data_IF_226686586564
#
_entry.id   IF_226686586564
#
_cell.length_a   1.000
_cell.length_b   1.000
_cell.length_c   1.000
_cell.angle_alpha   90.00
_cell.angle_beta   90.00
_cell.angle_gamma   90.00
#
_symmetry.space_group_name_H-M   'P 1'
#
loop_
_entity.id
_entity.type
_entity.pdbx_description
1 polymer ?
#
# COMPACT_ATOMS: atom_id res chain seq x y z
N UNK A 1 78.87 -76.22 34.41
CA UNK A 1 78.58 -76.04 32.73
C UNK A 1 77.24 -77.03 32.95
N UNK A 2 76.40 -76.44 32.77
CA UNK A 2 74.95 -77.49 32.62
C UNK A 2 74.99 -77.11 31.20
N UNK A 3 75.25 -78.54 30.31
CA UNK A 3 75.22 -78.93 29.03
C UNK A 3 73.56 -78.73 28.90
N UNK A 4 73.43 -77.97 28.35
CA UNK A 4 72.32 -77.53 27.29
C UNK A 4 72.27 -78.75 26.51
N UNK A 5 71.46 -79.67 26.38
CA UNK A 5 71.07 -81.01 25.36
C UNK A 5 70.63 -80.53 24.60
N UNK A 6 70.83 -80.41 23.14
CA UNK A 6 69.67 -79.55 22.11
C UNK A 6 68.56 -80.17 22.43
N UNK A 7 67.11 -78.90 22.55
CA UNK A 7 66.07 -79.49 22.28
C UNK A 7 65.61 -80.22 21.59
N UNK A 8 64.70 -81.44 21.47
CA UNK A 8 64.25 -82.01 20.88
C UNK A 8 63.12 -81.20 19.81
N UNK A 9 63.07 -81.73 18.30
CA UNK A 9 61.98 -80.99 17.17
C UNK A 9 60.80 -81.21 17.96
N UNK A 10 60.69 -82.17 18.76
CA UNK A 10 59.25 -82.64 18.75
C UNK A 10 58.78 -81.86 20.16
N UNK A 11 59.69 -81.80 21.18
CA UNK A 11 59.36 -80.70 21.70
C UNK A 11 58.83 -79.26 22.00
N UNK A 12 59.96 -79.00 20.83
CA UNK A 12 59.80 -77.59 20.45
C UNK A 12 58.43 -77.16 19.96
N UNK A 13 57.78 -78.41 18.85
CA UNK A 13 57.10 -78.04 18.22
C UNK A 13 55.41 -78.26 19.17
N UNK A 14 55.75 -79.05 20.62
CA UNK A 14 54.94 -79.07 21.28
C UNK A 14 54.62 -78.10 22.37
N UNK A 15 55.37 -77.33 22.82
CA UNK A 15 55.47 -75.84 23.40
C UNK A 15 54.68 -75.05 21.97
N UNK A 16 55.12 -75.09 20.74
CA UNK A 16 54.69 -73.93 19.86
C UNK A 16 52.89 -74.09 20.08
N UNK A 17 53.02 -75.87 19.99
CA UNK A 17 51.21 -75.77 19.26
C UNK A 17 50.58 -75.40 20.55
N UNK A 18 50.99 -75.72 22.01
CA UNK A 18 50.64 -75.43 23.51
C UNK A 18 50.31 -73.62 23.60
N UNK A 19 51.16 -73.35 22.99
CA UNK A 19 51.32 -71.36 23.01
C UNK A 19 50.27 -70.93 21.47
N UNK A 20 49.84 -71.76 21.17
CA UNK A 20 48.49 -71.30 19.78
C UNK A 20 47.59 -71.65 20.72
N UNK A 21 46.82 -72.87 21.73
CA UNK A 21 46.31 -73.06 21.83
C UNK A 21 45.70 -71.62 22.93
N UNK A 22 47.01 -71.41 23.87
CA UNK A 22 47.05 -70.29 25.05
C UNK A 22 46.00 -68.82 24.42
N UNK A 23 46.91 -68.41 22.93
CA UNK A 23 46.57 -67.62 22.27
C UNK A 23 45.25 -67.51 21.69
N UNK A 24 44.20 -68.62 21.62
CA UNK A 24 42.89 -69.04 21.03
C UNK A 24 42.29 -68.78 22.05
N UNK A 25 40.76 -67.90 21.55
CA UNK A 25 40.24 -67.38 22.59
C UNK A 25 38.88 -68.97 23.17
N UNK A 26 39.20 -70.29 22.96
CA UNK A 26 39.23 -71.01 23.77
C UNK A 26 39.69 -71.24 24.81
N UNK A 27 38.88 -71.57 26.12
CA UNK A 27 39.77 -71.73 27.17
C UNK A 27 39.57 -73.43 27.80
N UNK A 28 38.64 -73.91 27.28
CA UNK A 28 38.19 -75.16 27.56
C UNK A 28 39.08 -76.31 27.35
N UNK A 29 40.01 -76.10 26.79
CA UNK A 29 41.09 -77.74 27.00
C UNK A 29 42.67 -76.76 27.42
N UNK A 30 42.56 -75.68 27.92
CA UNK A 30 43.88 -75.16 28.15
C UNK A 30 43.88 -75.75 29.47
N UNK A 31 43.00 -76.35 30.88
CA UNK A 31 43.53 -76.73 32.18
C UNK A 31 44.47 -78.47 32.04
N UNK A 32 43.34 -79.15 31.13
CA UNK A 32 44.47 -80.49 30.79
C UNK A 32 45.80 -80.17 30.70
N UNK A 33 45.67 -79.50 28.95
CA UNK A 33 47.27 -79.29 28.81
C UNK A 33 48.03 -78.58 29.11
N UNK A 34 47.80 -77.63 30.21
CA UNK A 34 48.45 -76.91 31.30
C UNK A 34 49.33 -77.98 32.30
N UNK A 35 48.69 -78.56 32.77
CA UNK A 35 48.72 -80.31 33.28
C UNK A 35 50.08 -81.12 32.95
N UNK A 36 49.32 -81.00 31.82
CA UNK A 36 50.49 -81.77 31.08
C UNK A 36 51.97 -81.41 30.90
N UNK A 37 52.21 -79.88 31.02
CA UNK A 37 53.66 -79.46 31.03
C UNK A 37 54.05 -78.94 32.29
N UNK A 38 53.15 -79.00 32.89
CA UNK A 38 53.65 -78.69 34.38
C UNK A 38 54.26 -80.49 34.86
N UNK A 39 53.43 -81.25 34.86
CA UNK A 39 53.41 -83.22 34.74
C UNK A 39 55.28 -83.25 34.13
N UNK A 40 55.54 -82.98 33.19
CA UNK A 40 56.78 -82.52 32.47
C UNK A 40 57.82 -82.03 32.77
N UNK A 41 59.29 -82.97 32.23
CA UNK A 41 60.51 -82.53 32.75
C UNK A 41 61.18 -80.72 32.34
N UNK A 42 60.10 -80.20 31.13
CA UNK A 42 61.05 -79.46 30.36
C UNK A 42 59.73 -78.26 30.35
N UNK A 43 59.28 -78.12 32.09
CA UNK A 43 58.09 -76.69 31.89
C UNK A 43 59.19 -75.94 32.26
N UNK A 44 60.15 -75.46 32.88
CA UNK A 44 61.01 -74.37 33.01
C UNK A 44 61.30 -74.17 31.28
N UNK A 45 61.84 -74.33 30.36
CA UNK A 45 61.99 -74.12 28.96
C UNK A 45 60.44 -73.92 28.23
N UNK A 46 59.67 -74.63 28.59
CA UNK A 46 57.94 -73.98 28.64
C UNK A 46 58.02 -72.38 29.07
N UNK A 47 58.19 -72.10 30.35
CA UNK A 47 58.28 -70.63 30.82
C UNK A 47 58.84 -69.74 30.03
N UNK A 48 60.13 -70.06 29.72
CA UNK A 48 61.06 -68.99 29.08
C UNK A 48 60.62 -69.06 27.76
N UNK A 49 59.86 -69.50 26.94
CA UNK A 49 59.19 -69.63 25.90
C UNK A 49 58.11 -68.81 25.74
N UNK A 50 57.31 -69.34 26.82
CA UNK A 50 55.86 -68.20 27.10
C UNK A 50 56.45 -66.86 27.40
N UNK A 51 57.24 -66.77 27.98
CA UNK A 51 57.85 -65.44 28.60
C UNK A 51 58.38 -64.70 27.36
N UNK A 52 58.99 -65.40 26.55
CA UNK A 52 59.00 -64.81 25.12
C UNK A 52 57.74 -64.29 24.29
N UNK A 53 57.03 -65.43 24.26
CA UNK A 53 55.95 -65.12 23.52
C UNK A 53 55.26 -63.94 24.38
N UNK A 54 54.68 -63.59 25.73
CA UNK A 54 54.33 -62.40 26.35
C UNK A 54 54.95 -61.02 26.14
N UNK A 55 56.06 -61.22 26.03
CA UNK A 55 57.61 -59.88 25.68
C UNK A 55 57.37 -59.59 23.91
N UNK A 56 56.95 -60.17 23.34
CA UNK A 56 56.66 -60.75 21.65
C UNK A 56 55.28 -59.68 21.83
N UNK A 57 54.08 -59.96 22.60
CA UNK A 57 52.38 -59.40 22.16
C UNK A 57 53.13 -57.94 22.89
N UNK A 58 53.35 -58.01 24.16
CA UNK A 58 53.90 -56.82 24.63
C UNK A 58 54.36 -55.73 23.66
N UNK A 59 54.96 -56.04 22.98
CA UNK A 59 56.00 -55.13 21.65
C UNK A 59 54.69 -54.78 20.70
N UNK A 60 54.49 -56.10 20.10
CA UNK A 60 52.94 -56.03 19.07
C UNK A 60 52.13 -54.90 19.91
N UNK A 61 51.48 -55.10 20.98
CA UNK A 61 50.50 -54.18 21.14
C UNK A 61 50.93 -52.37 21.65
N UNK A 62 52.25 -52.28 21.94
CA UNK A 62 53.06 -51.13 21.55
C UNK A 62 53.29 -50.50 20.64
N UNK A 63 53.46 -51.09 19.58
CA UNK A 63 53.72 -50.68 18.25
C UNK A 63 52.72 -50.61 17.39
N UNK A 64 51.54 -50.80 17.65
CA UNK A 64 49.78 -50.96 17.27
C UNK A 64 49.58 -49.67 17.73
N UNK A 65 49.71 -49.34 19.37
CA UNK A 65 49.30 -48.09 19.43
C UNK A 65 50.64 -47.04 19.42
N UNK A 66 51.49 -47.09 19.24
CA UNK A 66 52.67 -45.80 18.63
C UNK A 66 51.83 -45.67 16.99
N UNK A 67 51.35 -46.50 16.58
CA UNK A 67 51.39 -46.58 15.05
C UNK A 67 49.56 -45.70 14.86
N UNK A 68 48.98 -45.75 15.80
CA UNK A 68 47.60 -45.27 15.97
C UNK A 68 47.64 -43.95 16.85
N UNK A 69 48.68 -43.73 17.48
CA UNK A 69 48.30 -43.10 18.51
C UNK A 69 47.95 -41.40 18.03
N UNK A 70 48.98 -41.16 16.95
CA UNK A 70 48.93 -39.44 16.64
C UNK A 70 47.58 -39.40 15.87
N UNK A 71 46.91 -40.20 14.60
CA UNK A 71 45.78 -39.99 13.90
C UNK A 71 44.58 -39.74 15.21
N UNK A 72 44.79 -40.85 16.15
CA UNK A 72 43.82 -40.53 17.13
C UNK A 72 43.99 -38.65 17.83
N UNK A 73 45.13 -38.67 18.17
CA UNK A 73 45.14 -37.10 18.18
C UNK A 73 44.60 -35.50 17.63
N UNK A 74 45.44 -36.47 16.66
CA UNK A 74 44.82 -35.60 15.42
C UNK A 74 43.12 -35.38 15.23
N UNK A 75 42.00 -36.68 15.29
CA UNK A 75 41.49 -36.96 14.96
C UNK A 75 40.36 -36.07 16.28
N UNK A 76 40.82 -35.58 17.38
CA UNK A 76 39.97 -35.73 18.38
C UNK A 76 40.43 -33.82 18.39
N UNK A 77 41.43 -33.46 17.95
CA UNK A 77 41.88 -31.95 17.73
C UNK A 77 40.90 -31.10 16.62
N UNK A 78 40.66 -32.15 15.42
CA UNK A 78 39.75 -31.66 14.30
C UNK A 78 38.23 -31.91 14.96
N UNK A 79 38.06 -32.60 15.46
CA UNK A 79 36.72 -32.57 16.29
C UNK A 79 36.28 -31.67 17.45
N UNK A 80 37.09 -31.32 18.22
CA UNK A 80 37.31 -29.83 18.72
C UNK A 80 37.79 -28.53 18.03
N UNK A 81 37.58 -28.50 16.89
CA UNK A 81 37.45 -27.47 15.91
C UNK A 81 36.26 -27.36 15.75
N UNK A 82 35.77 -28.59 14.70
CA UNK A 82 34.39 -28.57 14.03
C UNK A 82 33.59 -28.07 15.29
N UNK A 83 33.35 -28.57 16.13
CA UNK A 83 32.63 -28.10 17.59
C UNK A 83 32.69 -26.84 17.62
N UNK A 84 34.21 -25.61 17.84
CA UNK A 84 34.19 -24.41 18.54
C UNK A 84 33.66 -23.64 17.04
N UNK A 85 34.08 -24.26 15.54
CA UNK A 85 32.94 -23.43 14.51
C UNK A 85 31.58 -23.99 14.07
N UNK A 86 31.12 -24.94 14.91
CA UNK A 86 29.64 -25.12 14.69
C UNK A 86 29.10 -24.35 15.67
N UNK A 87 29.77 -23.98 17.17
CA UNK A 87 28.83 -22.79 17.78
C UNK A 87 29.07 -21.38 17.60
N UNK A 88 30.28 -21.06 16.87
CA UNK A 88 30.24 -19.69 16.43
C UNK A 88 29.32 -19.49 14.83
N UNK A 89 29.14 -20.73 14.27
CA UNK A 89 27.81 -20.90 12.98
C UNK A 89 26.35 -20.38 13.97
N UNK A 90 26.27 -21.62 14.84
CA UNK A 90 25.13 -21.22 16.03
C UNK A 90 24.75 -19.46 16.38
N UNK A 91 25.87 -19.05 16.89
CA UNK A 91 25.95 -17.95 17.73
C UNK A 91 25.73 -17.07 16.20
N UNK A 92 26.12 -17.18 15.16
CA UNK A 92 26.26 -15.81 14.11
C UNK A 92 24.49 -16.40 13.30
N UNK A 93 23.96 -17.47 13.48
CA UNK A 93 22.37 -17.44 12.93
C UNK A 93 21.73 -16.91 13.91
N UNK A 94 21.72 -17.52 15.47
CA UNK A 94 20.81 -16.44 16.12
C UNK A 94 20.85 -15.21 16.20
N UNK A 95 22.46 -14.63 16.37
CA UNK A 95 22.81 -13.23 16.06
C UNK A 95 21.35 -12.13 15.02
N UNK A 96 21.86 -13.06 13.64
CA UNK A 96 20.80 -12.56 12.33
C UNK A 96 19.71 -12.77 12.34
N UNK A 97 19.10 -13.94 13.15
CA UNK A 97 17.91 -14.00 13.15
C UNK A 97 17.01 -13.16 14.37
N UNK A 98 18.04 -12.83 15.14
CA UNK A 98 17.38 -11.36 16.54
C UNK A 98 17.04 -10.23 15.45
N UNK A 99 18.16 -9.80 14.81
CA UNK A 99 18.46 -8.41 13.82
C UNK A 99 17.12 -8.54 12.89
N UNK A 100 17.39 -9.86 12.07
CA UNK A 100 15.82 -9.28 11.64
C UNK A 100 14.80 -9.58 11.44
N UNK A 101 14.59 -10.12 12.98
CA UNK A 101 13.01 -9.88 13.83
C UNK A 101 12.98 -8.57 14.48
N UNK A 102 13.83 -8.01 15.03
CA UNK A 102 13.74 -6.33 15.07
C UNK A 102 13.72 -5.61 13.72
N UNK A 103 14.10 -5.86 12.82
CA UNK A 103 14.34 -5.16 11.39
C UNK A 103 12.60 -4.86 11.07
N UNK A 104 12.57 -6.06 11.10
CA UNK A 104 10.92 -6.26 10.79
C UNK A 104 9.82 -5.80 11.46
N UNK A 105 10.17 -5.93 13.04
CA UNK A 105 9.12 -5.39 13.76
C UNK A 105 9.29 -3.70 13.20
N UNK A 106 10.06 -3.54 13.04
CA UNK A 106 10.34 -1.47 12.51
C UNK A 106 10.02 -1.46 11.24
N UNK A 107 10.15 -2.21 10.40
CA UNK A 107 9.09 -2.25 9.47
C UNK A 107 7.63 -2.61 9.30
N UNK A 108 7.45 -3.16 9.79
CA UNK A 108 5.64 -3.47 10.22
C UNK A 108 4.87 -1.93 10.99
N UNK A 109 6.15 -1.38 11.82
CA UNK A 109 5.63 -0.11 12.54
C UNK A 109 5.07 0.84 11.40
N UNK A 110 6.65 0.98 10.15
CA UNK A 110 6.34 1.84 9.16
C UNK A 110 5.50 1.69 8.35
N UNK A 111 5.14 0.57 8.29
CA UNK A 111 3.79 -0.07 7.12
C UNK A 111 2.60 0.79 7.65
N UNK A 112 2.50 0.22 8.72
CA UNK A 112 0.79 0.47 9.35
C UNK A 112 0.84 2.27 9.63
N UNK A 113 2.05 2.68 9.79
CA UNK A 113 1.69 4.16 9.95
C UNK A 113 1.54 4.73 8.53
N UNK A 114 2.73 4.52 7.48
CA UNK A 114 2.39 4.79 6.12
C UNK A 114 0.73 4.54 5.30
N UNK A 115 -0.06 3.38 6.04
CA UNK A 115 -1.58 2.95 5.69
C UNK A 115 -2.30 4.14 6.71
N UNK A 116 -2.09 4.36 7.57
CA UNK A 116 -2.79 5.33 8.60
C UNK A 116 -2.85 7.09 7.34
N UNK A 117 -1.59 6.99 7.51
CA UNK A 117 -1.36 8.50 6.12
C UNK A 117 -1.69 8.48 4.96
N UNK A 118 -2.28 6.77 4.45
CA UNK A 118 -2.66 7.11 3.00
C UNK A 118 -4.54 6.96 3.20
N UNK A 119 -4.81 6.66 4.28
CA UNK A 119 -6.29 6.59 4.38
C UNK A 119 -6.55 8.15 4.71
N UNK A 120 -6.28 9.10 5.24
CA UNK A 120 -5.65 10.31 5.86
C UNK A 120 -5.83 10.64 4.56
N UNK A 121 -5.13 10.75 3.85
CA UNK A 121 -5.00 11.50 2.40
C UNK A 121 -6.13 11.11 1.05
N UNK A 122 -6.64 9.59 1.61
CA UNK A 122 -7.65 9.53 0.49
C UNK A 122 -9.34 9.87 1.45
N UNK A 123 -9.34 10.53 2.90
CA UNK A 123 -9.76 10.81 3.20
C UNK A 123 -10.41 12.55 3.08
N UNK A 124 -8.69 13.09 2.87
CA UNK A 124 -8.76 14.58 2.45
C UNK A 124 -9.36 14.68 0.76
N UNK A 125 -8.52 13.99 -0.25
CA UNK A 125 -9.02 13.81 -1.60
C UNK A 125 -10.40 14.12 -1.43
N UNK A 126 -11.15 12.43 -1.26
CA UNK A 126 -12.60 12.68 -1.33
C UNK A 126 -13.13 14.20 -0.50
N UNK A 127 -12.72 14.92 0.48
CA UNK A 127 -13.43 15.52 0.93
C UNK A 127 -13.13 16.97 0.13
N UNK A 128 -12.14 16.95 -0.65
CA UNK A 128 -12.01 18.13 -1.08
C UNK A 128 -12.42 17.86 -2.33
N UNK A 129 -12.95 16.46 -3.13
CA UNK A 129 -13.59 16.17 -4.54
C UNK A 129 -15.32 16.83 -3.94
N UNK A 130 -15.93 16.62 -3.04
CA UNK A 130 -16.97 16.78 -2.38
C UNK A 130 -17.44 18.58 -2.24
N UNK A 131 -16.25 19.03 -1.64
CA UNK A 131 -16.54 20.51 -1.61
C UNK A 131 -16.11 21.03 -2.91
N UNK A 132 -15.30 20.66 -3.59
CA UNK A 132 -15.00 21.49 -5.24
C UNK A 132 -16.47 20.91 -6.04
N UNK A 133 -17.58 19.80 -6.01
CA UNK A 133 -18.28 19.80 -6.22
C UNK A 133 -19.67 20.91 -6.27
N UNK A 134 -19.82 21.10 -4.70
CA UNK A 134 -20.70 22.05 -4.52
C UNK A 134 -20.19 23.78 -4.48
N UNK A 135 -18.86 24.06 -4.52
CA UNK A 135 -18.27 25.08 -4.28
C UNK A 135 -19.35 26.18 -6.00
N UNK A 136 -19.46 25.47 -7.15
CA UNK A 136 -20.19 26.57 -8.48
C UNK A 136 -21.54 26.80 -7.69
N UNK A 137 -21.91 25.83 -7.04
CA UNK A 137 -24.03 25.80 -6.77
C UNK A 137 -23.73 26.84 -5.01
N UNK A 138 -22.57 27.22 -4.52
CA UNK A 138 -22.41 28.23 -3.40
C UNK A 138 -22.56 29.43 -4.02
N UNK A 139 -21.17 29.97 -5.26
CA UNK A 139 -21.29 30.63 -5.94
C UNK A 139 -21.75 31.45 -6.53
N UNK A 140 -22.97 30.60 -7.03
CA UNK A 140 -24.04 30.99 -8.03
C UNK A 140 -25.74 31.44 -7.25
N UNK A 141 -25.39 30.74 -6.43
CA UNK A 141 -26.91 31.30 -5.34
C UNK A 141 -26.33 32.30 -4.37
N UNK A 142 -24.78 32.89 -4.19
CA UNK A 142 -24.06 34.33 -3.96
C UNK A 142 -24.47 35.33 -4.84
N UNK A 143 -24.19 34.97 -6.41
CA UNK A 143 -24.48 36.08 -7.38
C UNK A 143 -25.92 36.38 -7.69
N UNK A 144 -26.27 35.22 -7.31
CA UNK A 144 -28.10 35.65 -7.28
C UNK A 144 -28.64 36.73 -6.07
N UNK A 145 -27.98 36.35 -4.95
CA UNK A 145 -28.83 37.57 -3.70
C UNK A 145 -28.10 38.45 -4.36
N UNK A 146 -26.68 38.44 -4.76
CA UNK A 146 -26.22 40.18 -5.29
C UNK A 146 -26.95 40.49 -6.40
N UNK A 147 -27.82 40.00 -7.17
CA UNK A 147 -28.27 40.25 -8.52
C UNK A 147 -29.50 40.84 -7.78
N UNK A 148 -30.27 40.75 -7.10
CA UNK A 148 -31.61 40.45 -6.24
C UNK A 148 -31.19 42.25 -5.40
N UNK A 149 -29.96 42.04 -4.69
CA UNK A 149 -29.72 43.42 -3.71
C UNK A 149 -29.66 44.40 -5.25
N UNK A 150 -29.15 44.47 -5.58
CA UNK A 150 -28.79 45.39 -7.06
C UNK A 150 -29.96 45.50 -7.41
N UNK A 151 -30.88 45.41 -7.56
CA UNK A 151 -32.32 45.17 -8.66
C UNK A 151 -31.91 44.87 -9.84
N UNK A 152 -30.87 44.74 -9.97
CA UNK A 152 -30.78 43.56 -11.44
C UNK A 152 -32.03 41.82 -12.00
N UNK A 153 -33.29 42.64 -11.73
CA UNK A 153 -33.94 41.88 -12.06
C UNK A 153 -33.88 40.30 -13.26
N UNK A 154 -33.59 40.84 -14.42
CA UNK A 154 -33.51 40.07 -15.32
C UNK A 154 -32.26 39.27 -15.39
N UNK A 155 -31.23 39.77 -14.87
CA UNK A 155 -29.74 38.60 -14.79
C UNK A 155 -30.32 38.47 -13.72
N UNK A 156 -30.85 38.65 -12.80
CA UNK A 156 -31.33 37.51 -11.70
C UNK A 156 -32.03 36.46 -11.86
N UNK A 157 -33.21 36.50 -12.68
CA UNK A 157 -34.00 34.99 -13.44
C UNK A 157 -33.10 34.51 -13.90
N UNK A 158 -32.06 35.06 -15.21
CA UNK A 158 -31.14 34.71 -15.61
C UNK A 158 -30.07 33.50 -15.00
N UNK A 159 -29.76 33.59 -13.69
CA UNK A 159 -28.97 32.99 -12.54
C UNK A 159 -29.52 32.20 -12.24
N UNK A 160 -30.96 31.89 -11.43
CA UNK A 160 -31.59 31.77 -11.14
C UNK A 160 -32.42 30.24 -11.46
N UNK A 161 -32.89 30.57 -13.06
CA UNK A 161 -32.92 29.65 -14.14
C UNK A 161 -31.35 28.63 -14.44
N UNK A 162 -30.68 29.09 -14.34
CA UNK A 162 -28.90 28.39 -14.52
C UNK A 162 -28.95 27.66 -13.06
N UNK A 163 -28.90 28.08 -11.98
CA UNK A 163 -28.79 27.17 -10.64
C UNK A 163 -29.65 26.19 -10.67
N UNK A 164 -30.97 26.63 -11.18
CA UNK A 164 -31.91 25.30 -11.04
C UNK A 164 -31.42 23.91 -12.27
N UNK A 165 -31.40 24.18 -13.25
CA UNK A 165 -30.83 23.23 -14.35
C UNK A 165 -29.53 23.29 -14.67
N UNK A 166 -28.91 23.76 -14.04
CA UNK A 166 -27.17 22.85 -14.77
C UNK A 166 -26.46 22.80 -13.09
N UNK A 167 -26.68 23.63 -12.10
CA UNK A 167 -26.05 23.10 -11.27
C UNK A 167 -26.58 22.54 -10.19
N UNK A 168 -27.50 22.69 -9.34
CA UNK A 168 -28.40 22.26 -8.44
C UNK A 168 -28.70 20.46 -9.01
N UNK A 169 -28.88 20.15 -9.95
CA UNK A 169 -28.61 18.55 -10.39
C UNK A 169 -27.84 17.83 -9.74
N UNK A 170 -26.75 17.84 -10.57
CA UNK A 170 -25.23 17.43 -9.81
C UNK A 170 -25.17 17.37 -8.40
N UNK A 171 -25.56 18.15 -7.49
CA UNK A 171 -25.24 18.30 -6.00
C UNK A 171 -26.33 17.69 -5.38
N UNK A 172 -27.19 16.72 -6.22
CA UNK A 172 -29.14 17.23 -5.45
C UNK A 172 -29.27 16.13 -3.85
N UNK A 173 -28.16 15.23 -4.06
CA UNK A 173 -27.91 14.09 -2.71
C UNK A 173 -27.78 14.65 -1.71
N UNK A 174 -26.67 15.98 -1.59
CA UNK A 174 -26.86 17.40 -0.18
C UNK A 174 -28.19 18.10 -0.01
N UNK A 175 -28.30 17.82 1.92
CA UNK A 175 -29.35 18.49 1.49
C UNK A 175 -29.58 19.88 1.73
N UNK A 176 -28.57 20.68 1.91
CA UNK A 176 -28.22 22.43 1.72
C UNK A 176 -28.95 22.86 -0.04
N UNK A 177 -28.13 21.65 -0.79
CA UNK A 177 -29.62 21.34 -2.21
C UNK A 177 -30.89 21.71 -2.50
N UNK A 178 -31.43 20.47 -0.81
CA UNK A 178 -33.15 20.59 -1.43
C UNK A 178 -33.62 21.79 -1.09
N UNK A 179 -33.16 22.80 0.15
CA UNK A 179 -33.11 23.39 0.94
C UNK A 179 -33.17 24.89 -0.08
N UNK A 180 -32.30 24.68 -1.36
CA UNK A 180 -32.10 25.75 -2.23
C UNK A 180 -33.68 25.26 -3.39
N UNK A 181 -33.80 24.23 -3.87
CA UNK A 181 -34.92 24.18 -4.99
C UNK A 181 -36.05 24.58 -4.25
N UNK A 182 -36.38 24.01 -2.62
CA UNK A 182 -37.43 24.48 -2.55
C UNK A 182 -37.54 26.27 -2.27
N UNK A 183 -36.52 26.52 -2.09
CA UNK A 183 -36.64 28.25 -2.13
C UNK A 183 -36.84 28.62 -3.47
N UNK A 184 -36.31 28.25 -4.87
CA UNK A 184 -36.60 28.70 -6.24
C UNK A 184 -38.31 29.59 -6.20
N UNK A 185 -39.33 28.64 -5.99
CA UNK A 185 -40.54 29.19 -5.94
C UNK A 185 -40.64 30.59 -5.60
N UNK A 186 -40.06 30.87 -4.14
CA UNK A 186 -40.24 31.90 -3.50
C UNK A 186 -39.50 33.15 -4.36
N UNK A 187 -38.36 32.63 -4.30
CA UNK A 187 -37.60 33.49 -5.25
C UNK A 187 -38.04 33.81 -6.61
N UNK A 188 -38.40 33.45 -7.09
CA UNK A 188 -39.43 33.66 -9.18
C UNK A 188 -40.53 34.34 -8.64
N UNK A 189 -41.05 34.25 -7.43
CA UNK A 189 -42.63 35.19 -6.85
C UNK A 189 -41.63 36.72 -6.32
N UNK A 190 -40.73 36.59 -5.97
CA UNK A 190 -39.96 37.93 -4.92
C UNK A 190 -39.35 38.72 -6.07
N UNK A 191 -39.01 38.25 -6.96
CA UNK A 191 -38.52 38.90 -8.41
C UNK A 191 -39.88 39.06 -9.01
N UNK A 192 -40.72 38.95 -8.99
CA UNK A 192 -41.62 39.42 -9.71
C UNK A 192 -42.35 40.34 -8.94
N UNK A 193 -42.72 40.58 -7.79
CA UNK A 193 -43.44 41.41 -7.26
C UNK A 193 -42.31 43.02 -7.08
N UNK A 194 -41.21 42.57 -7.09
CA UNK A 194 -40.32 43.83 -6.83
C UNK A 194 -40.35 44.44 -8.46
N UNK A 195 -40.13 43.66 -9.77
CA UNK A 195 -40.54 44.12 -11.12
C UNK A 195 -41.59 44.76 -10.91
N UNK A 196 -42.83 44.00 -10.57
CA UNK A 196 -43.85 44.76 -11.28
C UNK A 196 -44.18 45.69 -10.20
N UNK A 197 -43.83 46.01 -9.08
CA UNK A 197 -43.96 47.16 -8.01
C UNK A 197 -42.94 48.32 -8.80
N UNK A 198 -41.42 48.00 -9.30
CA UNK A 198 -40.58 49.10 -9.76
C UNK A 198 -41.25 49.56 -11.43
N UNK A 199 -42.27 48.63 -12.15
CA UNK A 199 -42.85 49.06 -13.44
C UNK A 199 -43.87 49.86 -12.92
N UNK A 200 -44.89 49.31 -12.22
CA UNK A 200 -46.14 50.33 -11.85
C UNK A 200 -45.32 51.72 -11.53
N UNK A 201 -44.80 51.88 -10.32
CA UNK A 201 -44.03 53.09 -10.02
C UNK A 201 -43.49 53.73 -11.20
N UNK A 202 -42.70 53.28 -12.14
CA UNK A 202 -42.20 54.05 -13.68
C UNK A 202 -43.69 54.32 -14.13
N UNK A 203 -44.65 53.55 -14.56
CA UNK A 203 -45.73 54.26 -15.15
C UNK A 203 -46.52 55.15 -15.04
N UNK A 204 -46.07 55.20 -13.37
CA UNK A 204 -47.33 56.35 -12.66
C UNK A 204 -46.10 57.34 -12.19
N UNK A 205 -44.93 57.52 -12.46
CA UNK A 205 -43.95 58.70 -12.54
C UNK A 205 -44.33 59.15 -14.30
N UNK A 206 -44.11 58.39 -14.98
CA UNK A 206 -44.87 58.83 -16.66
C UNK A 206 -46.19 59.57 -16.49
N UNK A 207 -46.76 59.54 -16.04
CA UNK A 207 -48.21 59.63 -16.09
C UNK A 207 -48.42 61.47 -15.34
N UNK A 208 -47.98 61.40 -14.49
CA UNK A 208 -47.32 62.82 -13.42
C UNK A 208 -46.24 64.05 -14.27
N UNK A 209 -45.43 63.06 -15.19
CA UNK A 209 -44.77 64.13 -15.88
C UNK A 209 -45.54 64.36 -17.09
N UNK A 210 -46.51 63.48 -17.77
CA UNK A 210 -46.86 63.39 -19.08
C UNK A 210 -47.17 64.79 -19.12
N UNK A 211 -48.36 64.82 -18.47
CA UNK A 211 -49.29 66.27 -18.95
C UNK A 211 -48.36 67.54 -18.73
N UNK A 212 -47.36 67.62 -18.08
CA UNK A 212 -46.38 69.03 -18.10
C UNK A 212 -45.75 68.95 -19.54
N UNK A 213 -45.29 67.80 -19.62
CA UNK A 213 -44.73 67.40 -20.95
C UNK A 213 -45.27 67.65 -22.39
N UNK A 214 -46.95 66.89 -22.06
CA UNK A 214 -47.53 67.72 -23.46
C UNK A 214 -47.85 68.71 -23.22
N UNK A 215 -48.35 69.93 -21.73
CA UNK A 215 -48.39 71.12 -21.67
C UNK A 215 -47.48 72.01 -22.62
N UNK A 216 -45.96 71.93 -22.54
CA UNK A 216 -45.09 72.42 -22.73
C UNK A 216 -44.73 72.28 -24.39
N UNK A 217 -44.90 71.32 -24.68
CA UNK A 217 -45.34 70.59 -26.65
C UNK A 217 -46.01 71.37 -26.78
N UNK A 218 -47.70 71.68 -26.47
CA UNK A 218 -48.76 72.05 -27.59
C UNK A 218 -48.13 73.45 -26.83
N UNK A 219 -47.59 74.17 -25.74
CA UNK A 219 -47.10 76.07 -25.87
C UNK A 219 -46.11 76.33 -27.12
N UNK A 220 -45.08 75.07 -27.27
CA UNK A 220 -44.38 75.45 -28.49
C UNK A 220 -44.58 75.02 -30.07
N UNK A 221 -45.70 74.20 -30.16
CA UNK A 221 -46.53 73.89 -31.62
C UNK A 221 -47.47 75.47 -31.59
N UNK A 222 -48.01 76.08 -30.59
CA UNK A 222 -48.85 77.14 -30.95
C UNK A 222 -47.61 78.20 -30.93
N UNK A 223 -46.82 78.53 -30.28
CA UNK A 223 -45.89 79.72 -30.83
C UNK A 223 -44.98 79.65 -32.13
N UNK A 224 -45.24 77.90 -32.33
CA UNK A 224 -44.83 78.12 -34.08
C UNK A 224 -45.81 78.53 -35.17
N UNK A 225 -47.37 78.25 -34.98
CA UNK A 225 -48.43 78.57 -35.40
C UNK A 225 -48.51 79.46 -35.57
N UNK A 226 -47.95 80.57 -34.47
CA UNK A 226 -48.52 81.43 -34.31
C UNK A 226 -47.63 82.81 -35.16
N UNK A 227 -46.84 82.10 -35.84
CA UNK A 227 -45.88 82.75 -37.21
C UNK A 227 -45.89 82.11 -38.58
N UNK A 228 -46.62 83.11 -39.03
CA UNK A 228 -46.90 82.98 -40.84
C UNK A 228 -47.69 82.18 -41.50
N UNK A 229 -48.97 82.86 -41.55
CA UNK A 229 -50.11 82.54 -42.20
C UNK A 229 -49.95 81.09 -43.58
N UNK A 230 -51.04 80.91 -43.89
CA UNK A 230 -51.61 79.98 -45.04
C UNK A 230 -50.89 79.08 -45.59
N UNK A 231 -50.93 78.07 -45.90
CA UNK A 231 -52.31 77.40 -46.75
C UNK A 231 -52.21 75.73 -47.08
N UNK A 232 -53.29 75.26 -47.14
CA UNK A 232 -53.72 73.75 -47.35
C UNK A 232 -54.31 72.73 -46.22
N UNK A 233 -55.53 72.43 -46.44
CA UNK A 233 -56.43 71.44 -46.09
C UNK A 233 -56.30 70.63 -47.10
N UNK A 234 -55.65 69.05 -46.79
CA UNK A 234 -56.38 67.74 -47.29
C UNK A 234 -56.30 66.83 -46.21
N UNK A 235 -57.77 66.96 -46.09
CA UNK A 235 -58.11 65.69 -45.28
C UNK A 235 -57.78 64.39 -46.07
N UNK A 236 -57.25 63.63 -45.11
CA UNK A 236 -56.89 62.22 -45.47
C UNK A 236 -57.47 60.88 -44.37
N UNK A 237 -58.46 59.74 -44.30
CA UNK A 237 -58.72 59.11 -43.50
C UNK A 237 -58.09 58.29 -42.69
N UNK A 238 -58.59 57.89 -41.18
CA UNK A 238 -57.85 56.97 -40.76
C UNK A 238 -58.10 55.50 -41.07
N UNK A 239 -57.14 54.87 -41.79
CA UNK A 239 -57.20 53.25 -42.28
C UNK A 239 -55.90 52.94 -41.19
N UNK A 240 -56.14 51.68 -40.29
CA UNK A 240 -55.73 50.55 -39.56
C UNK A 240 -54.84 50.15 -40.46
N UNK A 241 -53.30 50.04 -39.91
CA UNK A 241 -52.63 48.81 -40.46
C UNK A 241 -51.68 49.85 -41.74
N UNK A 242 -49.84 49.84 -41.17
CA UNK A 242 -49.42 49.26 -41.17
C UNK A 242 -47.65 50.11 -41.00
N UNK A 243 -46.87 49.37 -40.03
CA UNK A 243 -45.59 49.61 -39.77
C UNK A 243 -44.74 48.60 -40.27
N UNK A 244 -43.70 48.60 -41.20
CA UNK A 244 -43.31 46.93 -41.61
C UNK A 244 -42.67 46.72 -40.90
N UNK A 245 -42.43 45.85 -39.95
CA UNK A 245 -41.26 44.85 -39.44
C UNK A 245 -41.00 44.27 -41.09
N UNK A 246 -39.68 45.01 -41.06
CA UNK A 246 -38.33 44.58 -41.24
C UNK A 246 -36.69 44.19 -40.74
N UNK A 247 -37.56 42.88 -40.51
CA UNK A 247 -35.95 41.94 -40.20
C UNK A 247 -34.88 42.00 -40.80
N UNK A 248 -34.02 42.58 -40.64
CA UNK A 248 -32.51 42.82 -41.24
C UNK A 248 -31.75 41.78 -40.29
N UNK A 249 -31.48 40.30 -40.08
CA UNK A 249 -30.38 39.46 -39.77
C UNK A 249 -29.17 40.12 -40.03
N UNK A 250 -28.53 39.99 -39.13
CA UNK A 250 -26.80 40.12 -39.53
C UNK A 250 -26.43 39.12 -38.41
N UNK A 251 -26.34 38.28 -39.15
CA UNK A 251 -25.01 36.86 -38.90
C UNK A 251 -23.62 37.84 -38.65
N UNK A 252 -22.57 37.88 -37.71
CA UNK A 252 -21.97 37.64 -37.77
C UNK A 252 -21.44 36.29 -36.94
N UNK A 253 -20.89 35.56 -37.88
CA UNK A 253 -19.96 34.19 -37.01
C UNK A 253 -19.12 34.16 -38.25
N UNK A 254 -18.04 34.89 -37.80
CA UNK A 254 -16.63 34.39 -38.41
C UNK A 254 -15.64 35.12 -37.55
N UNK A 255 -14.58 34.53 -36.94
CA UNK A 255 -13.03 34.08 -36.73
C UNK A 255 -12.48 35.21 -37.41
N UNK A 256 -11.52 35.82 -36.43
CA UNK A 256 -10.12 36.51 -36.18
C UNK A 256 -9.76 36.61 -35.01
N UNK A 257 -8.73 35.34 -34.07
CA UNK A 257 -7.69 35.62 -34.59
C UNK A 257 -6.57 36.74 -33.79
N UNK A 258 -6.61 36.85 -32.19
CA UNK A 258 -5.26 37.69 -32.49
C UNK A 258 -4.70 36.76 -31.39
N UNK A 259 -3.58 36.41 -31.19
CA UNK A 259 -2.33 35.97 -29.89
C UNK A 259 -0.96 36.90 -30.50
N UNK A 260 -0.09 37.14 -29.53
CA UNK A 260 -0.40 37.36 -28.05
C UNK A 260 0.70 38.43 -27.75
N UNK A 261 1.08 38.35 -26.68
CA UNK A 261 1.99 38.78 -25.52
C UNK A 261 2.38 40.37 -25.58
N UNK A 262 1.98 40.63 -23.91
CA UNK A 262 3.31 41.03 -23.23
C UNK A 262 2.15 41.69 -21.60
N UNK A 263 2.23 41.14 -20.67
CA UNK A 263 2.73 41.26 -19.48
C UNK A 263 2.83 42.40 -19.18
N UNK A 264 2.26 42.77 -17.69
CA UNK A 264 2.86 42.42 -16.46
C UNK A 264 1.61 42.75 -15.21
N UNK A 265 1.74 43.12 -14.14
CA UNK A 265 1.29 41.72 -13.14
C UNK A 265 0.66 42.91 -11.56
N UNK A 266 -0.38 42.40 -11.34
CA UNK A 266 -0.56 41.80 -9.90
C UNK A 266 -1.51 40.86 -9.59
N UNK A 267 -1.03 39.59 -9.17
CA UNK A 267 -0.77 39.13 -7.60
C UNK A 267 -2.02 38.46 -7.60
N UNK A 268 -2.18 37.18 -7.64
CA UNK A 268 -2.59 35.57 -7.08
C UNK A 268 -0.96 35.07 -6.13
N UNK A 269 -1.76 34.04 -5.32
CA UNK A 269 -2.62 33.34 -5.10
C UNK A 269 -3.07 33.18 -2.99
N UNK A 270 -4.18 32.95 -2.83
CA UNK A 270 -4.67 32.33 -1.48
C UNK A 270 -4.32 30.70 -1.51
N UNK A 271 -3.87 30.16 -2.47
CA UNK A 271 -4.34 28.88 -2.40
C UNK A 271 -3.13 27.88 -2.82
N UNK A 272 -2.20 28.81 -2.82
CA UNK A 272 -0.83 27.67 -3.40
C UNK A 272 0.28 27.31 -2.09
N UNK A 273 -0.28 26.87 -0.64
CA UNK A 273 0.34 26.48 0.56
C UNK A 273 0.36 24.89 0.53
N UNK A 274 -0.36 24.31 0.04
CA UNK A 274 -0.05 22.96 0.54
C UNK A 274 0.52 22.18 -0.98
N UNK A 275 1.00 22.52 -2.11
CA UNK A 275 1.92 21.48 -2.86
C UNK A 275 3.52 22.27 -3.55
N UNK A 276 4.79 21.83 -2.73
CA UNK A 276 5.34 21.23 -3.09
C UNK A 276 6.36 19.88 -2.40
N UNK A 277 5.08 18.84 -1.61
CA UNK A 277 5.76 17.66 -1.20
C UNK A 277 5.21 16.10 -1.80
N UNK A 278 4.16 16.43 -2.83
CA UNK A 278 4.15 14.87 -3.84
C UNK A 278 4.35 15.02 -4.99
N UNK A 279 5.31 15.56 -5.29
CA UNK A 279 5.59 15.28 -7.14
C UNK A 279 6.43 14.45 -7.77
N UNK A 280 7.22 14.22 -6.23
CA UNK A 280 8.61 13.29 -6.66
C UNK A 280 8.38 11.76 -6.27
N UNK A 281 6.67 11.43 -6.06
CA UNK A 281 7.00 10.16 -5.78
C UNK A 281 5.95 9.01 -6.85
N UNK A 282 5.53 9.57 -8.12
CA UNK A 282 4.98 9.32 -9.12
C UNK A 282 5.80 8.87 -10.59
N UNK A 283 6.96 8.95 -10.51
CA UNK A 283 7.87 8.51 -11.88
C UNK A 283 8.56 7.57 -11.34
N UNK A 284 8.40 6.53 -10.65
CA UNK A 284 8.88 5.05 -10.97
C UNK A 284 8.53 3.58 -10.60
N UNK A 285 7.46 3.22 -11.30
CA UNK A 285 7.15 1.73 -11.59
C UNK A 285 5.99 1.59 -12.77
N UNK A 286 6.37 1.91 -13.70
CA UNK A 286 5.50 1.28 -14.72
C UNK A 286 6.37 0.69 -15.44
N UNK A 287 6.51 -0.99 -14.57
CA UNK A 287 7.04 -1.94 -15.56
C UNK A 287 6.72 -3.36 -14.60
N UNK A 288 5.86 -3.59 -13.96
CA UNK A 288 5.40 -5.07 -13.70
C UNK A 288 3.51 -4.84 -13.05
N UNK A 289 2.60 -6.03 -14.37
CA UNK A 289 1.75 -5.53 -13.51
C UNK A 289 1.49 -6.78 -12.54
N UNK A 290 0.60 -6.09 -11.27
CA UNK A 290 0.17 -6.95 -10.29
C UNK A 290 -1.42 -5.98 -9.98
N UNK A 291 -2.36 -6.28 -11.00
CA UNK A 291 -3.61 -5.92 -10.52
C UNK A 291 -3.94 -6.65 -8.96
N UNK A 292 -3.89 -5.84 -7.88
CA UNK A 292 -3.83 -5.84 -6.23
C UNK A 292 -5.13 -5.62 -6.32
N UNK A 293 -6.31 -6.44 -5.92
CA UNK A 293 -7.85 -6.22 -5.66
C UNK A 293 -8.27 -5.18 -4.94
N UNK A 294 -9.39 -4.99 -4.88
CA UNK A 294 -10.60 -4.21 -3.72
C UNK A 294 -9.86 -4.59 -2.56
N UNK A 295 -10.64 -3.55 -1.88
CA UNK A 295 -10.58 -3.66 -0.15
C UNK A 295 -11.80 -4.37 0.39
N UNK A 296 -11.54 -5.60 -0.20
CA UNK A 296 -12.54 -6.65 0.46
C UNK A 296 -11.92 -7.66 0.89
N UNK A 297 -10.84 -7.98 1.88
CA UNK A 297 -10.27 -9.05 2.46
C UNK A 297 -10.35 -8.96 3.83
N UNK A 298 -11.36 -9.33 4.18
CA UNK A 298 -11.15 -9.69 5.56
C UNK A 298 -10.51 -10.85 6.23
N UNK A 299 -10.61 -11.65 7.91
CA UNK A 299 -9.35 -11.82 8.14
C UNK A 299 -8.38 -12.61 8.33
N UNK A 300 -8.63 -12.48 7.13
CA UNK A 300 -7.19 -14.07 6.90
C UNK A 300 -5.40 -13.30 6.93
N UNK A 301 -5.43 -12.32 6.78
CA UNK A 301 -4.17 -11.78 6.67
C UNK A 301 -3.32 -11.69 8.26
N UNK A 302 -4.66 -11.51 9.21
CA UNK A 302 -4.49 -11.35 10.59
C UNK A 302 -3.30 -13.12 11.17
N UNK A 303 -4.33 -13.99 10.50
CA UNK A 303 -4.12 -15.31 11.42
C UNK A 303 -2.69 -15.82 11.09
N UNK A 304 -2.33 -15.41 9.64
CA UNK A 304 -0.33 -15.57 9.35
C UNK A 304 0.42 -14.81 9.95
N UNK A 305 -0.04 -13.32 10.67
CA UNK A 305 1.11 -12.45 11.11
C UNK A 305 1.52 -12.73 12.36
N UNK A 306 0.31 -13.88 13.09
CA UNK A 306 -0.05 -13.59 14.69
C UNK A 306 0.96 -14.83 14.87
N UNK A 307 1.12 -15.95 13.12
CA UNK A 307 1.74 -17.20 13.81
C UNK A 307 3.11 -16.89 13.71
N UNK A 308 3.76 -16.29 12.79
CA UNK A 308 4.81 -15.50 12.96
C UNK A 308 5.36 -15.21 14.35
N UNK A 309 4.46 -14.78 14.90
CA UNK A 309 5.10 -14.27 16.66
C UNK A 309 4.93 -15.06 17.83
N UNK A 310 4.77 -16.07 17.32
CA UNK A 310 4.81 -16.83 18.07
C UNK A 310 5.76 -18.31 18.74
N UNK A 311 6.94 -18.25 18.07
CA UNK A 311 8.28 -18.30 18.45
C UNK A 311 8.74 -19.98 19.00
N UNK A 312 7.65 -20.75 18.24
CA UNK A 312 7.55 -22.21 18.26
C UNK A 312 8.89 -23.09 16.92
N UNK A 313 9.94 -23.59 18.27
CA UNK A 313 10.97 -24.22 17.16
C UNK A 313 10.04 -24.64 16.01
N UNK A 314 10.93 -25.14 14.58
CA UNK A 314 10.53 -25.66 14.12
C UNK A 314 11.23 -27.27 13.40
N UNK A 315 10.65 -27.20 14.63
CA UNK A 315 11.00 -29.71 14.71
C UNK A 315 10.05 -30.12 15.28
N UNK A 316 9.24 -30.46 14.03
CA UNK A 316 7.58 -31.45 14.25
C UNK A 316 6.52 -31.41 13.22
N UNK A 317 6.95 -30.71 12.02
CA UNK A 317 5.35 -30.06 10.96
C UNK A 317 5.27 -31.35 10.08
N UNK A 318 5.98 -32.86 10.29
CA UNK A 318 5.13 -33.85 9.64
C UNK A 318 3.80 -34.32 10.23
N UNK A 319 3.68 -34.43 11.28
CA UNK A 319 2.52 -34.86 11.98
C UNK A 319 1.13 -34.12 11.96
N UNK A 320 1.13 -32.83 12.00
CA UNK A 320 -0.31 -31.66 11.66
C UNK A 320 -0.85 -31.70 10.83
N UNK A 321 -0.41 -32.20 9.39
CA UNK A 321 -0.73 -31.77 8.22
C UNK A 321 -1.65 -33.03 7.79
N UNK A 322 -1.35 -34.23 8.12
CA UNK A 322 -2.58 -35.58 8.23
C UNK A 322 -4.02 -35.26 9.26
N UNK A 323 -3.57 -34.73 10.22
CA UNK A 323 -5.06 -34.24 11.12
C UNK A 323 -6.36 -33.43 10.33
N UNK A 324 -5.30 -32.42 9.96
CA UNK A 324 -6.32 -31.07 9.59
C UNK A 324 -6.91 -31.50 7.71
N UNK A 325 -6.71 -32.17 7.09
CA UNK A 325 -7.00 -32.48 5.90
C UNK A 325 -8.41 -33.62 5.93
N UNK A 326 -8.63 -34.56 7.11
CA UNK A 326 -9.74 -34.91 7.03
C UNK A 326 -11.40 -34.71 7.52
N UNK A 327 -11.49 -33.43 7.92
CA UNK A 327 -12.09 -32.54 8.65
C UNK A 327 -13.45 -32.22 7.90
N UNK A 328 -13.03 -31.61 6.57
CA UNK A 328 -13.68 -30.25 5.77
C UNK A 328 -14.19 -30.40 4.70
N UNK A 329 -14.55 -31.86 4.00
CA UNK A 329 -15.08 -31.78 2.68
C UNK A 329 -16.46 -33.02 3.14
N UNK A 330 -17.30 -32.50 4.16
CA UNK A 330 -18.34 -32.81 4.30
C UNK A 330 -19.36 -31.70 4.17
N UNK A 331 -20.23 -30.97 3.41
CA UNK A 331 -21.27 -30.04 3.56
C UNK A 331 -20.62 -28.40 2.58
N UNK A 332 -21.37 -28.24 1.44
CA UNK A 332 -21.45 -27.64 0.20
C UNK A 332 -22.20 -28.13 -0.40
#
# INVERSE_FOLDING_TARGET
IEVHSPESPETAAEHERILREVDSTDTACLGPTLRSVYDGSEHGRFMEKLDARIRNHDREIEKMCNFHYQGFVDSITEFLKVRAEAQKLKNQVTDTNRKLQLESKQLVGAMEELRQCRLQQWNISATVDKLSQCLPVLEMESKLREQMKSKRHYPALKTLEHLERMCLPQVSHYRFCKVMVENIPRLREEIKDVSMSDLKDFLESIRKHSDKIGETAMKQVSHQAGGVGEERETGAPCTPNSLPLRWAGLSVSSSAVFSPCSRRPWELPLLDLWQPVFKCQLLRTSARGLCLPDPCLGPCSKARLDQMASGLPLWGWEDTLLASNAGKCRQG
#
